data_IF_033422831616
#
_entry.id   IF_033422831616
#
_cell.length_a   1.000
_cell.length_b   1.000
_cell.length_c   1.000
_cell.angle_alpha   90.00
_cell.angle_beta   90.00
_cell.angle_gamma   90.00
#
_symmetry.space_group_name_H-M   'P 1'
#
loop_
_entity.id
_entity.type
_entity.pdbx_description
1 polymer ?
#
# COMPACT_ATOMS: atom_id res chain seq x y z
N UNK A 1 14.36 -3.51 3.24
CA UNK A 1 12.93 -3.01 2.94
C UNK A 1 12.22 -3.83 3.70
N UNK A 2 11.47 -3.56 4.95
CA UNK A 2 10.92 -4.37 5.63
C UNK A 2 9.19 -4.57 4.57
N UNK A 3 8.54 -5.76 4.45
CA UNK A 3 7.67 -6.23 3.82
C UNK A 3 6.37 -6.91 5.35
N UNK A 4 5.60 -6.40 4.99
CA UNK A 4 4.50 -7.10 6.19
C UNK A 4 3.31 -7.59 4.97
N UNK A 5 2.64 -8.34 5.77
CA UNK A 5 1.63 -8.65 4.99
C UNK A 5 -0.22 -8.40 6.20
N UNK A 6 -0.67 -7.80 5.51
CA UNK A 6 -2.03 -7.45 5.88
C UNK A 6 -3.28 -8.61 5.07
N UNK A 7 -4.37 -8.18 5.58
CA UNK A 7 -5.68 -9.16 5.17
C UNK A 7 -6.63 -7.97 5.15
N UNK A 8 -6.95 -7.47 4.14
CA UNK A 8 -8.03 -6.65 4.14
C UNK A 8 -9.36 -7.18 4.59
N UNK A 9 -10.53 -6.71 4.79
CA UNK A 9 -11.70 -6.69 5.17
C UNK A 9 -12.37 -7.79 3.99
N UNK A 10 -12.14 -7.32 2.86
CA UNK A 10 -12.45 -8.12 1.22
C UNK A 10 -11.93 -9.70 1.49
N UNK A 11 -10.82 -10.18 2.33
CA UNK A 11 -10.40 -11.20 2.24
C UNK A 11 -8.87 -11.00 0.88
N UNK A 12 -9.01 -10.02 0.61
CA UNK A 12 -7.66 -9.49 0.22
C UNK A 12 -6.23 -9.26 0.57
N UNK A 13 -5.30 -10.75 0.07
CA UNK A 13 -3.86 -10.44 1.00
C UNK A 13 -3.13 -9.57 0.10
N UNK A 14 -2.63 -8.22 1.43
CA UNK A 14 -1.83 -7.02 0.73
C UNK A 14 -0.56 -7.09 1.35
N UNK A 15 0.32 -7.03 0.58
CA UNK A 15 1.63 -6.99 1.04
C UNK A 15 2.09 -5.08 1.59
N UNK A 16 2.74 -4.70 2.33
CA UNK A 16 3.26 -3.21 3.11
C UNK A 16 4.33 -3.26 3.20
N UNK A 17 5.15 -2.40 2.36
CA UNK A 17 6.53 -1.82 2.88
C UNK A 17 6.61 -0.79 3.55
N UNK A 18 6.82 -1.13 4.89
CA UNK A 18 7.42 -0.26 6.19
C UNK A 18 8.63 0.60 5.80
N UNK A 19 8.28 1.93 6.07
CA UNK A 19 10.12 2.77 6.22
C UNK A 19 10.63 2.80 4.80
N UNK A 20 9.03 3.44 3.63
CA UNK A 20 9.43 3.51 2.41
C UNK A 20 10.32 4.76 1.82
N UNK A 21 10.53 4.96 0.78
CA UNK A 21 11.90 6.30 0.67
C UNK A 21 10.20 7.34 0.65
N UNK A 22 10.57 8.31 1.13
CA UNK A 22 9.88 9.50 1.48
C UNK A 22 9.14 10.23 0.26
N UNK A 23 10.19 9.42 -0.63
CA UNK A 23 9.66 10.63 -2.29
C UNK A 23 8.92 9.64 -3.25
N UNK A 24 8.58 8.22 -2.64
CA UNK A 24 8.10 7.08 -3.00
C UNK A 24 6.46 7.00 -2.29
N UNK A 25 6.51 7.43 -1.14
CA UNK A 25 5.44 7.85 -0.21
C UNK A 25 4.96 8.31 -0.10
N UNK A 26 4.01 9.02 -0.10
CA UNK A 26 2.79 9.88 0.12
C UNK A 26 2.24 10.04 1.77
N UNK A 27 2.13 8.85 2.42
CA UNK A 27 2.28 9.03 3.60
C UNK A 27 3.20 9.58 4.71
N UNK A 28 2.81 10.10 5.78
CA UNK A 28 3.93 10.59 6.86
C UNK A 28 4.75 9.53 7.70
N UNK A 29 4.10 8.44 7.79
CA UNK A 29 4.16 7.38 8.37
C UNK A 29 5.17 6.47 7.52
N UNK A 30 5.59 6.56 6.25
CA UNK A 30 6.25 5.72 5.43
C UNK A 30 5.74 4.44 5.49
N UNK A 31 4.68 3.79 5.03
CA UNK A 31 3.74 2.90 4.94
C UNK A 31 3.10 3.18 3.40
N UNK A 32 3.42 2.21 2.74
CA UNK A 32 3.18 1.83 1.95
C UNK A 32 2.52 0.64 0.94
N UNK A 33 1.15 0.27 0.05
CA UNK A 33 1.12 -0.88 -0.52
C UNK A 33 2.45 -1.51 -1.54
N UNK A 34 2.95 -2.81 -1.19
CA UNK A 34 3.57 -3.11 -1.89
C UNK A 34 2.96 -4.46 -2.64
N UNK A 35 2.92 -4.41 -3.83
CA UNK A 35 2.90 -5.69 -5.09
C UNK A 35 3.75 -6.46 -5.74
N UNK A 36 4.78 -7.58 -4.95
CA UNK A 36 5.69 -8.07 -5.20
C UNK A 36 5.82 -8.51 -6.97
N UNK A 37 4.29 -9.13 -7.44
CA UNK A 37 3.58 -9.77 -8.19
C UNK A 37 3.65 -8.95 -9.36
N UNK A 38 3.74 -7.50 -9.19
CA UNK A 38 3.09 -6.71 -10.23
C UNK A 38 4.31 -5.92 -10.45
N UNK A 39 5.45 -6.96 -11.64
CA UNK A 39 6.53 -6.00 -12.08
C UNK A 39 6.34 -5.73 -13.50
N UNK A 40 5.97 -4.60 -14.11
CA UNK A 40 6.34 -4.36 -15.32
C UNK A 40 5.65 -3.04 -15.85
N UNK A 41 3.98 -3.17 -15.47
CA UNK A 41 3.37 -2.28 -15.86
C UNK A 41 2.52 -1.30 -14.82
N UNK A 42 2.21 -0.09 -15.40
CA UNK A 42 1.38 0.70 -14.47
C UNK A 42 -0.31 0.02 -14.24
N UNK A 43 -0.68 -0.27 -13.15
CA UNK A 43 -1.98 -1.05 -13.05
C UNK A 43 -3.01 0.43 -12.98
N UNK A 44 -4.60 0.26 -13.56
CA UNK A 44 -5.33 1.20 -13.10
C UNK A 44 -6.60 0.72 -12.78
N UNK A 45 -7.02 1.02 -11.78
CA UNK A 45 -8.02 0.79 -10.65
C UNK A 45 -9.45 2.07 -10.84
N UNK A 46 -10.36 2.37 -11.70
CA UNK A 46 -11.14 3.45 -11.66
C UNK A 46 -10.07 4.76 -12.27
N UNK A 47 -9.98 5.46 -11.53
CA UNK A 47 -8.67 6.86 -11.97
C UNK A 47 -7.68 6.50 -11.27
N UNK A 48 -7.69 5.53 -10.49
CA UNK A 48 -6.15 5.33 -9.58
C UNK A 48 -5.33 4.69 -10.62
N UNK A 49 -4.28 5.83 -10.83
CA UNK A 49 -2.71 4.67 -11.19
C UNK A 49 -1.77 4.24 -10.51
N UNK A 50 -1.23 3.32 -10.62
CA UNK A 50 -0.36 2.43 -9.31
C UNK A 50 1.03 2.68 -10.35
N UNK A 51 1.96 2.96 -10.19
CA UNK A 51 3.57 2.25 -9.99
C UNK A 51 3.94 2.42 -9.56
N UNK A 52 5.52 1.95 -9.34
CA UNK A 52 6.34 2.07 -8.54
C UNK A 52 6.87 3.03 -8.37
N UNK A 53 6.73 4.19 -9.12
CA UNK A 53 8.40 5.21 -8.87
C UNK A 53 7.22 6.25 -8.40
N UNK A 54 6.01 5.99 -7.91
CA UNK A 54 5.33 7.44 -7.27
C UNK A 54 3.90 6.58 -6.55
N UNK A 55 3.44 7.88 -5.39
CA UNK A 55 2.16 7.45 -5.02
C UNK A 55 1.50 6.40 -5.08
N UNK A 56 1.43 5.13 -4.64
CA UNK A 56 0.48 3.70 -4.64
C UNK A 56 -0.56 4.83 -3.86
N UNK A 57 -2.04 4.60 -4.56
CA UNK A 57 -3.20 5.08 -3.81
C UNK A 57 -3.06 3.59 -2.80
N UNK A 58 -3.56 4.35 -1.82
CA UNK A 58 -3.46 3.55 -0.44
C UNK A 58 -5.15 2.92 -0.03
N UNK A 59 -5.18 2.41 -1.32
CA UNK A 59 -6.73 1.61 -1.33
C UNK A 59 -6.69 0.37 -1.44
N UNK A 60 -7.32 -0.52 -1.25
CA UNK A 60 -7.57 -2.34 -1.64
C UNK A 60 -7.81 -2.05 -3.15
N UNK A 61 -7.40 -2.62 -3.65
CA UNK A 61 -7.11 -2.97 -5.15
C UNK A 61 -8.73 -3.97 -5.48
N UNK A 62 -9.21 -5.16 -5.05
CA UNK A 62 -10.51 -5.53 -4.88
C UNK A 62 -11.41 -4.66 -4.97
N UNK A 63 -12.06 -3.87 -3.86
CA UNK A 63 -12.92 -3.84 -2.97
C UNK A 63 -12.78 -2.15 -2.61
N UNK A 64 -11.46 -1.73 -3.04
CA UNK A 64 -11.63 0.13 -3.14
C UNK A 64 -11.41 0.58 -1.85
N UNK A 65 -11.59 -0.24 -0.62
CA UNK A 65 -11.45 0.16 0.14
C UNK A 65 -10.21 1.04 0.99
N UNK A 66 -9.85 1.94 1.89
CA UNK A 66 -8.64 2.40 2.35
C UNK A 66 -8.12 1.67 3.33
N UNK A 67 -6.85 1.69 2.42
CA UNK A 67 -6.09 0.77 3.54
C UNK A 67 -5.97 0.69 5.14
N UNK A 68 -5.30 2.04 5.48
CA UNK A 68 -5.75 2.08 6.81
C UNK A 68 -7.04 1.77 7.39
N UNK A 69 -8.04 1.62 6.74
CA UNK A 69 -9.42 1.14 7.83
C UNK A 69 -9.49 0.04 7.56
N UNK A 70 -9.11 -0.97 6.34
CA UNK A 70 -9.36 -2.31 6.04
C UNK A 70 -8.52 -3.41 6.29
N UNK A 71 -7.21 -3.11 6.69
CA UNK A 71 -5.62 -3.65 7.03
C UNK A 71 -5.06 -2.44 8.21
N UNK A 72 -5.24 -3.49 9.40
CA UNK A 72 -4.78 -2.93 10.79
C UNK A 72 -3.60 -2.68 10.64
N UNK A 73 -2.52 -3.81 9.87
CA UNK A 73 -1.32 -3.68 9.48
C UNK A 73 -1.00 -2.13 8.98
N UNK A 74 -1.81 -1.62 7.83
CA UNK A 74 -1.74 -0.38 7.37
C UNK A 74 -2.40 0.69 8.07
N UNK A 75 -2.59 0.74 9.26
CA UNK A 75 -2.96 1.91 9.92
C UNK A 75 -1.96 2.64 10.10
N UNK A 76 -2.60 3.67 10.05
CA UNK A 76 -1.59 4.69 10.74
C UNK A 76 -0.91 4.92 12.02
N UNK A 77 0.53 4.60 12.18
CA UNK A 77 1.34 4.65 13.57
C UNK A 77 2.80 6.07 13.15
N UNK A 78 3.13 5.36 14.33
CA UNK A 78 4.76 6.61 14.18
C UNK A 78 5.57 5.59 13.28
N UNK A 79 6.34 6.79 12.73
CA UNK A 79 7.47 6.69 12.10
C UNK A 79 8.86 5.65 13.00
N UNK A 80 8.62 4.04 12.80
CA UNK A 80 9.27 3.33 13.85
C UNK A 80 8.60 2.69 14.90
N UNK A 81 7.84 1.42 14.49
CA UNK A 81 7.79 0.26 15.83
C UNK A 81 8.25 -1.11 15.11
#
# INVERSE_FOLDING_TARGET
MDIIQGTCSCGEVISIELNADPKLCGRTDRKRPFYPDQNVEPFKVGQFTYTQEGVTTFYCRKCGGYLSDTVPEAAWGPIDA
#
